data_IF_174302002855
#
_entry.id   IF_174302002855
#
_cell.length_a   1.000
_cell.length_b   1.000
_cell.length_c   1.000
_cell.angle_alpha   90.00
_cell.angle_beta   90.00
_cell.angle_gamma   90.00
#
_symmetry.space_group_name_H-M   'P 1'
#
loop_
_entity.id
_entity.type
_entity.pdbx_description
1 polymer ?
#
# COMPACT_ATOMS: atom_id res chain seq x y z
N UNK A 1 11.45 -5.11 -23.51
CA UNK A 1 10.97 -5.15 -22.66
C UNK A 1 11.56 -5.40 -21.47
N UNK A 2 11.84 -4.29 -20.87
CA UNK A 2 12.80 -4.39 -19.57
C UNK A 2 11.85 -4.83 -18.68
N UNK A 3 12.09 -6.08 -17.73
CA UNK A 3 11.21 -5.74 -16.45
C UNK A 3 12.07 -5.44 -15.65
N UNK A 4 11.62 -4.25 -15.20
CA UNK A 4 12.54 -3.13 -13.96
C UNK A 4 11.88 -3.96 -12.65
N UNK A 5 12.85 -5.26 -12.39
CA UNK A 5 12.59 -5.62 -11.15
C UNK A 5 13.09 -4.73 -10.14
N UNK A 6 12.15 -3.58 -9.75
CA UNK A 6 12.46 -3.59 -8.37
C UNK A 6 13.34 -3.72 -7.07
N UNK A 7 14.09 -4.06 -6.71
CA UNK A 7 15.20 -4.64 -5.80
C UNK A 7 14.88 -3.70 -5.08
N UNK A 8 13.88 -4.31 -4.07
CA UNK A 8 13.51 -3.50 -2.61
C UNK A 8 14.70 -3.51 -1.82
N UNK A 9 15.82 -2.97 -1.80
CA UNK A 9 17.27 -3.23 -0.67
C UNK A 9 16.81 -3.45 0.53
N UNK A 10 15.68 -3.21 1.47
CA UNK A 10 15.22 -3.46 2.21
C UNK A 10 13.37 -3.66 2.75
N UNK A 11 13.00 -4.20 3.85
CA UNK A 11 11.79 -3.92 3.88
C UNK A 11 11.22 -2.77 4.21
N UNK A 12 12.02 -1.60 4.43
CA UNK A 12 11.78 -0.51 5.01
C UNK A 12 11.38 0.20 3.47
N UNK A 13 12.80 -0.25 2.61
CA UNK A 13 12.46 0.20 1.18
C UNK A 13 11.13 0.36 0.81
N UNK A 14 10.89 -1.17 0.78
CA UNK A 14 9.63 -1.38 0.30
C UNK A 14 8.26 -0.43 0.71
N UNK A 15 8.23 -0.43 1.91
CA UNK A 15 7.14 0.13 2.78
C UNK A 15 7.08 1.92 2.06
N UNK A 16 7.81 2.43 1.85
CA UNK A 16 8.26 3.54 1.60
C UNK A 16 7.81 3.66 0.17
N UNK A 17 7.97 2.62 -0.69
CA UNK A 17 7.92 2.73 -2.30
C UNK A 17 6.21 3.19 -2.27
N UNK A 18 6.06 1.93 -1.34
CA UNK A 18 4.38 1.81 -1.70
C UNK A 18 3.47 2.91 -1.10
N UNK A 19 4.16 3.38 0.00
CA UNK A 19 3.62 4.79 0.86
C UNK A 19 4.14 5.78 -0.53
N UNK A 20 4.56 5.61 -1.39
CA UNK A 20 4.75 7.00 -2.43
C UNK A 20 3.66 6.50 -3.10
N UNK A 21 3.61 5.30 -3.78
CA UNK A 21 2.44 4.84 -4.59
C UNK A 21 1.13 5.30 -3.96
N UNK A 22 0.45 4.37 -2.78
CA UNK A 22 -0.87 5.52 -2.09
C UNK A 22 -0.57 6.67 -2.19
N UNK A 23 0.19 7.67 -1.81
CA UNK A 23 0.34 8.93 -1.72
C UNK A 23 0.00 9.86 -3.24
N UNK A 24 0.70 9.30 -4.10
CA UNK A 24 0.12 9.37 -5.30
C UNK A 24 -1.73 9.32 -6.14
N UNK A 25 -1.84 8.10 -5.57
CA UNK A 25 -3.49 7.93 -5.66
C UNK A 25 -4.41 8.73 -4.50
N UNK A 26 -3.61 9.01 -3.30
CA UNK A 26 -4.17 10.09 -2.52
C UNK A 26 -4.32 10.89 -3.34
N UNK A 27 -3.46 11.54 -3.58
CA UNK A 27 -3.39 13.12 -4.24
C UNK A 27 -3.94 13.17 -5.04
N UNK A 28 -4.10 12.01 -6.56
CA UNK A 28 -5.07 12.40 -7.32
C UNK A 28 -6.69 11.85 -7.09
N UNK A 29 -7.14 11.15 -5.95
CA UNK A 29 -8.44 10.86 -5.75
C UNK A 29 -8.94 11.91 -4.78
N UNK A 30 -8.27 12.85 -4.16
CA UNK A 30 -8.44 13.58 -2.92
C UNK A 30 -9.17 12.88 -1.91
N UNK A 31 -8.28 11.73 -1.56
CA UNK A 31 -8.88 10.91 -0.48
C UNK A 31 -7.44 9.92 0.47
N UNK A 32 -7.79 9.90 1.24
CA UNK A 32 -6.82 8.94 2.67
C UNK A 32 -7.11 7.49 2.02
N UNK A 33 -5.75 7.01 1.85
CA UNK A 33 -6.26 5.38 1.43
C UNK A 33 -7.20 4.30 2.84
N UNK A 34 -6.77 5.20 3.47
CA UNK A 34 -7.65 4.58 5.14
C UNK A 34 -8.89 4.40 4.62
N UNK A 35 -9.47 5.81 4.27
CA UNK A 35 -10.68 6.07 4.16
C UNK A 35 -11.68 5.46 2.37
N UNK A 36 -10.75 5.38 1.47
CA UNK A 36 -10.91 4.18 0.32
C UNK A 36 -11.15 3.22 0.58
N UNK A 37 -10.08 2.82 1.64
CA UNK A 37 -10.08 1.12 1.99
C UNK A 37 -11.26 0.76 2.99
N UNK A 38 -11.29 1.49 3.88
CA UNK A 38 -12.86 1.49 4.41
C UNK A 38 -14.09 1.68 3.52
N UNK A 39 -14.30 2.50 2.34
CA UNK A 39 -15.40 2.44 1.61
C UNK A 39 -15.09 1.60 0.81
N UNK A 40 -14.28 0.39 0.64
CA UNK A 40 -13.85 -0.40 -0.54
C UNK A 40 -14.29 -1.83 0.04
N UNK A 41 -14.00 -1.97 1.26
CA UNK A 41 -14.17 -2.57 2.26
C UNK A 41 -15.95 -3.02 2.28
N UNK A 42 -16.42 -1.47 2.29
CA UNK A 42 -18.13 -1.57 2.37
C UNK A 42 -18.82 -1.62 1.41
N UNK A 43 -17.73 -2.47 -0.26
CA UNK A 43 -18.09 -2.42 -1.57
C UNK A 43 -18.94 -0.93 -1.88
N UNK A 44 -18.45 0.16 -1.54
CA UNK A 44 -19.22 1.49 -1.83
C UNK A 44 -18.51 1.72 -2.96
N UNK A 45 -17.33 1.50 -3.53
CA UNK A 45 -16.73 2.03 -4.82
C UNK A 45 -17.22 1.02 -6.00
N UNK A 46 -16.79 1.53 -7.21
CA UNK A 46 -16.92 0.63 -7.93
C UNK A 46 -16.01 -0.36 -8.48
N UNK A 47 -15.91 -1.09 -9.64
CA UNK A 47 -14.88 -2.35 -9.86
C UNK A 47 -14.24 -2.03 -11.01
N UNK A 48 -13.81 -0.32 -10.83
CA UNK A 48 -12.49 -0.08 -11.42
C UNK A 48 -11.41 -1.02 -11.08
N UNK A 49 -10.54 -0.87 -11.88
CA UNK A 49 -8.89 -1.86 -11.76
C UNK A 49 -8.11 -1.11 -10.90
N UNK A 50 -8.52 0.56 -11.01
CA UNK A 50 -7.81 1.29 -10.03
C UNK A 50 -7.99 1.32 -8.76
N UNK A 51 -9.47 0.80 -8.43
CA UNK A 51 -9.32 0.76 -7.00
C UNK A 51 -9.07 -0.73 -6.48
N UNK A 52 -9.32 -1.63 -7.32
CA UNK A 52 -8.59 -3.19 -7.10
C UNK A 52 -7.22 -2.77 -6.47
N UNK A 53 -6.13 -2.30 -7.63
CA UNK A 53 -4.69 -2.18 -7.62
C UNK A 53 -4.29 -1.48 -6.35
N UNK A 54 -5.34 -0.11 -5.94
CA UNK A 54 -4.73 0.48 -4.48
C UNK A 54 -5.32 -0.46 -3.43
N UNK A 55 -6.75 -0.60 -3.86
CA UNK A 55 -6.62 -1.40 -2.08
C UNK A 55 -5.47 -2.95 -2.35
N UNK A 56 -5.04 -3.20 -3.07
CA UNK A 56 -3.94 -4.13 -3.08
C UNK A 56 -2.49 -3.69 -2.30
N UNK A 57 -2.43 -2.23 -2.95
CA UNK A 57 -1.14 -1.82 -2.52
C UNK A 57 -1.13 -1.13 -1.43
N UNK A 58 -2.38 -0.78 -0.57
CA UNK A 58 -2.81 -0.83 0.53
C UNK A 58 -2.51 -1.51 1.80
N UNK A 59 -2.99 -2.99 1.46
CA UNK A 59 -3.35 -4.03 1.95
C UNK A 59 -1.49 -4.58 2.55
N UNK A 60 -1.03 -4.68 0.64
CA UNK A 60 0.48 -4.56 0.86
C UNK A 60 1.50 -4.04 1.79
N UNK A 61 0.53 -2.48 2.11
CA UNK A 61 1.78 -1.50 3.10
C UNK A 61 1.79 -2.23 4.26
N UNK A 62 0.32 -2.61 4.98
CA UNK A 62 -0.40 -3.04 5.83
C UNK A 62 0.63 -4.48 6.72
N UNK A 63 0.53 -5.07 5.62
CA UNK A 63 1.45 -5.92 6.10
C UNK A 63 2.72 -6.11 5.76
N UNK A 64 3.29 -5.26 5.31
CA UNK A 64 4.81 -4.76 5.39
C UNK A 64 5.49 -4.29 6.62
N UNK A 65 3.99 -2.94 6.93
CA UNK A 65 4.42 -2.84 8.10
C UNK A 65 4.07 -3.27 9.44
N UNK A 66 3.16 -4.31 9.69
CA UNK A 66 3.05 -5.01 10.80
C UNK A 66 4.10 -6.17 10.82
N UNK A 67 4.60 -6.46 9.88
CA UNK A 67 6.18 -7.86 10.03
C UNK A 67 7.51 -6.45 10.37
N UNK A 68 7.28 -5.56 9.72
CA UNK A 68 8.25 -4.56 10.41
C UNK A 68 8.20 -4.29 12.17
N UNK A 69 6.80 -4.18 12.81
CA UNK A 69 6.88 -3.79 13.78
C UNK A 69 6.96 -4.92 15.06
N UNK A 70 6.43 -6.48 13.79
CA UNK A 70 6.50 -7.52 14.86
C UNK A 70 8.28 -7.86 15.27
N UNK A 71 9.22 -7.51 14.22
CA UNK A 71 10.75 -7.70 14.22
C UNK A 71 11.26 -6.50 15.12
N UNK A 72 10.73 -5.69 14.83
CA UNK A 72 11.20 -4.27 16.01
C UNK A 72 10.31 -4.63 17.49
N UNK A 73 9.52 -5.66 17.40
CA UNK A 73 8.92 -5.83 19.30
C UNK A 73 9.99 -7.09 19.54
N UNK A 74 10.61 -7.79 18.47
CA UNK A 74 11.20 -9.29 18.73
C UNK A 74 12.58 -8.87 18.92
N UNK A 75 13.19 -7.21 18.70
CA UNK A 75 14.58 -7.09 18.96
C UNK A 75 14.58 -6.41 20.39
N UNK A 76 13.71 -6.13 21.08
CA UNK A 76 13.62 -5.60 22.63
C UNK A 76 13.79 -6.20 23.29
#
# INVERSE_FOLDING_TARGET
MQKQTIQYTSPLDALVAIAKRLSRHETQSQMDSEEFFHQYSQGKLGDDVAYVEWANDYRHYLALRQDLEARLNHAA
#
